data_IF_151725986799
#
_entry.id   IF_151725986799
#
_cell.length_a   1.000
_cell.length_b   1.000
_cell.length_c   1.000
_cell.angle_alpha   90.00
_cell.angle_beta   90.00
_cell.angle_gamma   90.00
#
_symmetry.space_group_name_H-M   'P 1'
#
loop_
_entity.id
_entity.type
_entity.pdbx_description
1 polymer ?
#
# COMPACT_ATOMS: atom_id res chain seq x y z
N UNK A 1 -16.27 12.91 6.54
CA UNK A 1 -15.76 13.58 5.56
C UNK A 1 -15.63 11.65 4.78
N UNK A 2 -16.31 12.15 3.37
CA UNK A 2 -16.00 10.32 2.76
C UNK A 2 -15.20 10.02 2.06
N UNK A 3 -14.82 8.77 1.91
CA UNK A 3 -13.32 8.71 1.70
C UNK A 3 -13.14 8.82 -0.12
N UNK A 4 -14.20 9.26 -1.12
CA UNK A 4 -13.72 9.88 -1.95
C UNK A 4 -13.06 11.18 -1.74
N UNK A 5 -13.70 12.27 -1.02
CA UNK A 5 -12.92 13.02 -1.12
C UNK A 5 -11.55 13.76 -0.02
N UNK A 6 -11.29 12.22 0.82
CA UNK A 6 -10.26 12.21 1.45
C UNK A 6 -9.15 11.11 0.77
N UNK A 7 -9.71 10.46 -0.25
CA UNK A 7 -8.60 10.23 -0.93
C UNK A 7 -7.60 11.08 -1.91
N UNK A 8 -8.64 12.22 -2.56
CA UNK A 8 -8.14 13.75 -3.17
C UNK A 8 -7.30 13.68 -2.25
N UNK A 9 -7.60 14.73 -0.74
CA UNK A 9 -7.33 15.37 -0.10
C UNK A 9 -5.60 14.79 0.47
N UNK A 10 -5.90 13.44 0.45
CA UNK A 10 -4.25 12.78 0.46
C UNK A 10 -3.56 12.72 -0.45
N UNK A 11 -3.77 12.59 -1.88
CA UNK A 11 -3.08 12.44 -3.19
C UNK A 11 -2.49 13.89 -3.27
N UNK A 12 -3.47 14.90 -2.72
CA UNK A 12 -2.94 16.93 -2.66
C UNK A 12 -2.07 16.96 -1.86
N UNK A 13 -1.70 16.20 -0.44
CA UNK A 13 -0.85 16.24 0.47
C UNK A 13 0.22 16.03 -0.37
N UNK A 14 0.22 14.63 -1.31
CA UNK A 14 1.93 13.98 -1.81
C UNK A 14 1.81 14.95 -2.31
N UNK A 15 0.90 15.23 -3.24
CA UNK A 15 1.70 15.80 -4.92
C UNK A 15 1.84 17.44 -4.51
N UNK A 16 2.29 17.91 -3.31
CA UNK A 16 2.81 19.30 -3.25
C UNK A 16 4.12 19.64 -4.36
N UNK A 17 3.96 20.34 -5.29
CA UNK A 17 5.02 19.79 -6.55
C UNK A 17 6.40 21.05 -5.90
N UNK A 18 6.13 21.26 -4.49
CA UNK A 18 7.91 22.13 -4.07
C UNK A 18 8.25 21.43 -3.60
N UNK A 19 8.59 20.19 -2.95
CA UNK A 19 8.95 19.59 -1.83
C UNK A 19 9.50 20.59 -0.32
N UNK A 20 8.67 21.31 -0.74
CA UNK A 20 9.04 22.38 0.66
C UNK A 20 8.29 22.33 1.77
N UNK A 21 7.03 21.34 1.75
CA UNK A 21 6.40 21.14 2.46
C UNK A 21 7.04 20.21 3.27
N UNK A 22 8.00 20.07 4.42
CA UNK A 22 8.91 19.44 4.90
C UNK A 22 8.50 18.63 5.53
N UNK A 23 6.96 18.68 6.37
CA UNK A 23 5.64 17.81 6.90
C UNK A 23 5.80 16.65 6.31
N UNK A 24 5.95 15.57 7.23
CA UNK A 24 5.33 14.04 7.48
C UNK A 24 4.19 13.94 8.14
N UNK A 25 3.15 12.90 6.75
CA UNK A 25 2.52 12.68 7.23
C UNK A 25 2.20 11.55 7.92
N UNK A 26 1.38 10.62 8.23
CA UNK A 26 1.19 9.05 8.74
C UNK A 26 -0.25 9.25 9.08
N UNK A 27 -0.94 8.17 7.93
CA UNK A 27 -2.08 8.49 8.05
C UNK A 27 -2.53 6.64 8.32
N UNK A 28 -3.23 6.22 8.58
CA UNK A 28 -3.91 4.88 9.29
C UNK A 28 -5.45 4.90 8.50
N UNK A 29 -5.76 3.97 7.99
CA UNK A 29 -6.90 3.89 6.96
C UNK A 29 -7.12 2.12 6.67
N UNK A 30 -8.28 1.61 6.50
CA UNK A 30 -8.93 0.26 6.44
C UNK A 30 -9.61 0.60 5.26
N UNK A 31 -9.67 1.78 4.44
CA UNK A 31 -10.75 1.98 3.13
C UNK A 31 -9.78 1.45 1.76
N UNK A 32 -10.17 0.60 1.27
CA UNK A 32 -9.63 0.39 -0.44
C UNK A 32 -9.68 1.25 -1.09
N UNK A 33 -10.52 2.21 -1.10
CA UNK A 33 -10.48 3.73 -2.24
C UNK A 33 -9.13 4.35 -1.34
N UNK A 34 -8.60 4.45 -0.22
CA UNK A 34 -7.53 4.95 0.55
C UNK A 34 -6.33 4.74 -0.50
N UNK A 35 -6.31 3.53 -0.17
CA UNK A 35 -5.09 2.75 -0.81
C UNK A 35 -4.88 2.77 -1.70
N UNK A 36 -5.91 2.24 -2.52
CA UNK A 36 -5.78 2.69 -4.42
C UNK A 36 -4.97 4.36 -4.65
N UNK A 37 -4.96 5.15 -3.88
CA UNK A 37 -4.69 6.05 -4.60
C UNK A 37 -3.26 6.01 -4.23
N UNK A 38 -2.52 5.04 -3.25
CA UNK A 38 -1.44 5.20 -3.37
C UNK A 38 -0.38 3.83 -4.27
N UNK A 39 -1.10 3.18 -5.32
CA UNK A 39 -0.76 2.11 -6.05
C UNK A 39 0.83 2.63 -7.21
N UNK A 40 0.65 4.30 -7.31
CA UNK A 40 1.93 4.13 -7.78
C UNK A 40 3.45 4.06 -6.58
N UNK A 41 2.99 4.52 -5.57
CA UNK A 41 3.39 4.74 -4.18
C UNK A 41 3.36 3.69 -3.37
N UNK A 42 3.70 2.62 -3.54
CA UNK A 42 3.60 1.52 -2.87
C UNK A 42 4.66 1.34 -1.70
N UNK A 43 5.76 1.73 -2.28
CA UNK A 43 6.94 2.46 -1.14
C UNK A 43 6.97 3.25 0.62
N UNK A 44 5.35 3.68 0.30
CA UNK A 44 4.72 4.54 1.17
C UNK A 44 3.59 3.92 1.69
N UNK A 45 3.45 2.33 1.70
CA UNK A 45 2.00 1.57 2.34
C UNK A 45 3.02 0.96 3.07
N UNK A 46 2.51 0.92 4.30
CA UNK A 46 2.92 -0.24 5.35
C UNK A 46 1.52 -1.17 5.93
N UNK A 47 1.68 -2.54 5.56
CA UNK A 47 0.85 -3.13 6.16
C UNK A 47 0.72 -3.18 7.28
N UNK A 48 0.29 -3.19 8.58
CA UNK A 48 0.23 -3.55 10.08
C UNK A 48 -0.89 -4.89 10.35
N UNK A 49 -0.05 -5.89 10.81
CA UNK A 49 -0.61 -6.97 11.35
C UNK A 49 -0.59 -7.45 12.34
N UNK A 50 -1.42 -8.33 13.04
CA UNK A 50 -1.36 -9.14 14.30
C UNK A 50 -0.70 -10.38 14.43
N UNK A 51 0.35 -10.82 14.29
CA UNK A 51 0.66 -12.39 14.17
C UNK A 51 0.36 -13.03 16.22
N UNK A 52 0.25 -14.25 15.62
CA UNK A 52 0.42 -15.23 16.61
C UNK A 52 1.59 -16.09 16.79
N UNK A 53 2.64 -15.50 17.66
CA UNK A 53 3.82 -16.17 17.93
C UNK A 53 3.79 -16.72 19.39
N UNK A 54 4.71 -16.80 20.16
CA UNK A 54 4.47 -16.69 21.50
C UNK A 54 3.93 -15.43 22.49
N UNK A 55 2.55 -15.51 22.14
CA UNK A 55 1.64 -13.89 22.24
C UNK A 55 1.23 -13.16 20.68
N UNK A 56 0.21 -12.24 21.01
CA UNK A 56 0.31 -11.86 19.50
C UNK A 56 1.13 -10.26 19.31
N UNK A 57 1.99 -10.50 17.80
CA UNK A 57 2.68 -9.65 17.77
C UNK A 57 2.49 -8.19 16.65
N UNK A 58 2.45 -7.84 16.96
CA UNK A 58 2.17 -6.67 15.85
C UNK A 58 3.64 -6.56 15.13
N UNK A 59 3.00 -6.97 13.46
CA UNK A 59 4.32 -6.88 12.42
C UNK A 59 4.21 -5.80 11.26
N UNK A 60 4.89 -4.81 10.93
CA UNK A 60 4.90 -4.03 9.97
C UNK A 60 5.26 -4.64 8.72
N UNK A 61 4.91 -4.53 7.46
CA UNK A 61 5.47 -5.31 6.37
C UNK A 61 5.18 -3.66 5.62
N UNK A 62 6.28 -3.36 4.67
CA UNK A 62 6.33 -2.46 3.22
C UNK A 62 6.05 -2.82 2.37
N UNK A 63 5.05 -2.55 1.43
CA UNK A 63 4.29 -3.18 0.50
C UNK A 63 4.98 -3.42 -0.68
N UNK A 64 6.07 -2.36 -0.63
CA UNK A 64 6.77 -2.64 -2.06
C UNK A 64 7.95 -3.53 -1.25
N UNK A 65 8.15 -4.31 -0.67
CA UNK A 65 9.16 -5.09 0.04
C UNK A 65 8.59 -6.63 -0.62
N UNK A 66 6.98 -6.18 -0.38
CA UNK A 66 6.20 -7.23 -0.06
C UNK A 66 6.25 -8.39 -1.80
N UNK A 67 6.35 -6.88 -2.74
CA UNK A 67 5.57 -7.29 -3.86
C UNK A 67 6.61 -8.71 -4.83
N UNK A 68 7.74 -9.14 -4.47
CA UNK A 68 8.19 -10.44 -5.43
C UNK A 68 8.01 -11.27 -4.55
N UNK A 69 7.90 -11.11 -3.48
CA UNK A 69 6.85 -12.46 -2.89
C UNK A 69 5.90 -12.67 -3.13
N UNK A 70 4.88 -11.80 -3.39
CA UNK A 70 3.80 -12.00 -3.88
C UNK A 70 3.44 -12.44 -5.36
N UNK A 71 4.30 -12.02 -6.12
CA UNK A 71 4.63 -12.90 -7.56
C UNK A 71 4.87 -13.96 -7.81
N UNK A 72 5.92 -14.20 -6.50
CA UNK A 72 6.48 -15.44 -6.71
C UNK A 72 5.66 -16.02 -6.24
N UNK A 73 5.02 -16.81 -5.58
CA UNK A 73 3.50 -17.51 -4.81
C UNK A 73 2.42 -17.01 -5.83
N UNK A 74 2.16 -16.33 -6.73
CA UNK A 74 1.10 -16.15 -7.55
C UNK A 74 0.23 -15.35 -7.48
N UNK A 75 0.04 -14.83 -5.96
CA UNK A 75 -0.71 -13.66 -5.46
C UNK A 75 -0.83 -12.69 -6.23
N UNK A 76 0.09 -11.97 -6.90
CA UNK A 76 0.09 -11.26 -8.29
C UNK A 76 0.33 -11.89 -9.53
N UNK A 77 -0.04 -11.29 -10.60
CA UNK A 77 0.28 -11.57 -11.54
C UNK A 77 1.50 -10.43 -12.51
N UNK A 78 2.60 -11.31 -12.76
CA UNK A 78 3.70 -10.81 -12.95
C UNK A 78 3.30 -9.19 -13.99
N UNK A 79 2.74 -9.25 -14.88
CA UNK A 79 1.99 -8.79 -15.91
C UNK A 79 1.45 -7.37 -14.99
N UNK A 80 0.67 -7.76 -13.79
CA UNK A 80 0.12 -6.19 -13.50
C UNK A 80 1.28 -5.43 -12.73
N UNK A 81 2.59 -6.00 -12.90
CA UNK A 81 3.72 -4.90 -11.70
C UNK A 81 4.36 -4.74 -12.43
N UNK A 82 5.11 -3.38 -12.54
CA UNK A 82 5.66 -2.50 -13.47
C UNK A 82 7.15 -1.86 -12.19
N UNK A 83 8.46 -1.99 -12.25
CA UNK A 83 9.30 -1.54 -11.62
C UNK A 83 10.10 -0.24 -12.19
N UNK A 84 10.10 0.62 -11.37
CA UNK A 84 10.91 1.68 -11.66
C UNK A 84 11.70 2.25 -10.81
N UNK A 85 12.97 2.03 -10.63
CA UNK A 85 14.06 3.04 -10.05
C UNK A 85 13.74 2.24 -8.56
N UNK A 86 13.37 1.22 -8.30
CA UNK A 86 13.28 -0.15 -7.14
C UNK A 86 12.07 0.38 -6.64
N UNK A 87 11.03 0.98 -7.39
CA UNK A 87 10.07 0.93 -7.00
C UNK A 87 8.40 0.35 -7.66
N UNK A 88 7.83 -0.49 -7.17
CA UNK A 88 6.84 -1.25 -7.66
C UNK A 88 5.86 -0.10 -8.29
N UNK A 89 5.32 -0.26 -9.33
CA UNK A 89 3.85 0.42 -9.36
C UNK A 89 2.63 -1.13 -9.96
N UNK A 90 1.59 -1.19 -9.43
CA UNK A 90 0.55 -2.31 -9.31
C UNK A 90 -0.26 -1.54 -9.71
N UNK A 91 -1.35 -2.33 -10.54
CA UNK A 91 -2.70 -1.70 -10.56
C UNK A 91 -3.18 -1.57 -9.41
N UNK A 92 -4.30 -0.20 -9.52
CA UNK A 92 -4.84 -0.13 -8.60
C UNK A 92 -5.88 -0.83 -8.32
N UNK A 93 -6.53 -1.90 -9.18
CA UNK A 93 -7.83 -3.27 -9.41
C UNK A 93 -6.60 -4.18 -8.67
N UNK A 94 -5.31 -4.61 -8.96
CA UNK A 94 -4.75 -5.60 -7.97
C UNK A 94 -4.30 -5.04 -6.71
N UNK A 95 -4.23 -3.99 -5.82
CA UNK A 95 -4.12 -3.76 -4.92
C UNK A 95 -5.37 -4.07 -4.26
N UNK A 96 -6.13 -3.23 -4.97
CA UNK A 96 -7.83 -3.66 -4.08
C UNK A 96 -7.96 -5.24 -3.90
N UNK A 97 -8.14 -6.51 -5.04
CA UNK A 97 -8.05 -7.26 -5.06
C UNK A 97 -7.26 -8.17 -3.49
N UNK A 98 -5.93 -7.69 -3.83
CA UNK A 98 -5.20 -8.40 -2.65
C UNK A 98 -5.88 -7.47 -1.34
N UNK A 99 -6.23 -6.68 -1.10
CA UNK A 99 -6.62 -6.14 -0.11
C UNK A 99 -8.17 -7.12 0.56
N UNK A 100 -8.70 -6.97 -0.28
CA UNK A 100 -10.24 -7.97 -0.38
C UNK A 100 -10.09 -9.53 0.27
N UNK A 101 -8.87 -10.47 -0.99
CA UNK A 101 -9.32 -11.51 -0.19
C UNK A 101 -7.94 -11.58 0.59
N UNK A 102 -7.41 -10.75 1.38
CA UNK A 102 -7.19 -11.14 2.71
C UNK A 102 -4.92 -11.21 2.63
N UNK A 103 -4.92 -11.44 1.26
CA UNK A 103 -3.56 -11.49 1.22
C UNK A 103 -2.02 -11.03 2.06
N UNK A 104 -2.94 -9.84 2.38
CA UNK A 104 -1.80 -8.68 2.98
C UNK A 104 -1.80 -9.57 4.53
N UNK A 105 -2.98 -9.60 5.09
CA UNK A 105 -2.49 -10.41 6.38
C UNK A 105 -2.23 -11.63 6.66
N UNK A 106 -1.49 -11.97 5.43
CA UNK A 106 -0.64 -13.35 5.38
C UNK A 106 1.00 -12.82 5.71
N UNK A 107 0.87 -11.89 5.27
CA UNK A 107 2.21 -11.12 4.72
C UNK A 107 3.53 -11.35 6.33
#
# INVERSE_FOLDING_TARGET
INQKNLAKFLHWLTDTPNGSNKTQFIITSHSPSVIREFADRIDCVYNVHLKKKKGYVSEITNLNDAIKPLVRFGAIKEEEVNEQNGIYHISPHALTEMFYNGVLAEL
#
